data_IF_002240154017
#
_entry.id   IF_002240154017
#
_cell.length_a   1.000
_cell.length_b   1.000
_cell.length_c   1.000
_cell.angle_alpha   90.00
_cell.angle_beta   90.00
_cell.angle_gamma   90.00
#
_symmetry.space_group_name_H-M   'P 1'
#
loop_
_entity.id
_entity.type
_entity.pdbx_description
1 polymer ?
#
# COMPACT_ATOMS: atom_id res chain seq x y z
N UNK A 1 15.90 22.09 -5.78
CA UNK A 1 15.19 20.65 -4.96
C UNK A 1 16.59 20.39 -4.08
N UNK A 2 16.81 19.65 -2.74
CA UNK A 2 18.15 19.48 -2.51
C UNK A 2 18.16 17.79 -1.96
N UNK A 3 19.05 17.66 -2.50
CA UNK A 3 19.74 16.06 -2.52
C UNK A 3 19.11 15.37 -1.52
N UNK A 4 19.03 15.79 -0.22
CA UNK A 4 18.50 15.25 1.10
C UNK A 4 16.85 15.20 0.91
N UNK A 5 15.88 15.81 0.30
CA UNK A 5 14.54 15.58 0.35
C UNK A 5 14.41 14.89 -0.84
N UNK A 6 14.93 14.62 -2.24
CA UNK A 6 14.92 13.31 -2.95
C UNK A 6 15.02 12.05 -2.44
N UNK A 7 15.99 11.99 -1.33
CA UNK A 7 16.17 10.82 -0.83
C UNK A 7 14.62 10.55 0.11
N UNK A 8 14.33 11.27 0.79
CA UNK A 8 13.14 10.77 1.64
C UNK A 8 11.94 10.52 0.93
N UNK A 9 11.86 11.40 -0.41
CA UNK A 9 10.76 11.00 -1.46
C UNK A 9 10.71 9.48 -1.88
N UNK A 10 12.33 9.51 -2.45
CA UNK A 10 12.18 7.73 -2.43
C UNK A 10 11.95 6.98 -1.99
N UNK A 11 12.42 7.16 -0.31
CA UNK A 11 12.04 6.17 0.36
C UNK A 11 10.59 5.76 0.47
N UNK A 12 9.93 6.84 0.47
CA UNK A 12 8.11 6.64 0.68
C UNK A 12 7.94 6.12 -0.59
N UNK A 13 8.24 6.39 -1.86
CA UNK A 13 8.16 5.70 -3.26
C UNK A 13 8.50 4.12 -3.24
N UNK A 14 9.50 3.64 -2.94
CA UNK A 14 10.18 2.79 -2.57
C UNK A 14 9.48 1.22 -1.68
N UNK A 15 8.44 2.36 -0.75
CA UNK A 15 7.77 1.71 0.47
C UNK A 15 5.97 1.21 -0.61
N UNK A 16 6.08 2.58 -1.36
CA UNK A 16 4.59 2.36 -2.26
C UNK A 16 4.62 1.30 -3.39
N UNK A 17 6.01 1.29 -3.46
CA UNK A 17 6.40 0.13 -5.31
C UNK A 17 6.78 -1.40 -4.58
N UNK A 18 7.11 -1.28 -2.90
CA UNK A 18 6.42 -3.04 -2.83
C UNK A 18 5.06 -3.09 -2.26
N UNK A 19 4.28 -2.47 -1.74
CA UNK A 19 3.21 -2.63 -1.85
C UNK A 19 2.32 -2.97 -2.89
N UNK A 20 2.56 -1.73 -4.16
CA UNK A 20 2.11 -2.35 -5.41
C UNK A 20 2.52 -3.00 -6.33
N UNK A 21 3.54 -3.70 -6.03
CA UNK A 21 4.18 -4.67 -7.00
C UNK A 21 3.51 -5.66 -7.39
N UNK A 22 2.50 -6.36 -6.71
CA UNK A 22 1.80 -6.96 -7.28
C UNK A 22 0.19 -6.57 -8.03
N UNK A 23 0.46 -5.32 -8.05
CA UNK A 23 -1.10 -4.77 -8.45
C UNK A 23 -0.24 -4.22 -10.37
N UNK A 24 -1.18 -4.16 -11.39
CA UNK A 24 -1.04 -3.81 -12.71
C UNK A 24 -0.32 -2.59 -12.79
N UNK A 25 -0.79 -1.46 -12.23
CA UNK A 25 -0.51 -0.12 -12.12
C UNK A 25 0.47 -0.35 -11.65
N UNK A 26 1.74 -1.34 -10.93
CA UNK A 26 2.87 -0.72 -10.50
C UNK A 26 3.56 -0.87 -10.98
N UNK A 27 3.95 -1.84 -12.28
CA UNK A 27 4.45 -1.61 -13.35
C UNK A 27 5.43 -0.11 -13.99
N UNK A 28 4.32 0.48 -14.00
CA UNK A 28 4.48 1.85 -14.45
C UNK A 28 5.05 2.88 -13.36
N UNK A 29 4.77 2.96 -12.03
CA UNK A 29 5.78 3.34 -11.02
C UNK A 29 7.14 3.18 -11.03
N UNK A 30 7.96 4.25 -10.48
CA UNK A 30 9.72 4.57 -10.76
C UNK A 30 9.74 5.18 -9.55
N UNK A 31 11.11 4.95 -9.32
CA UNK A 31 11.57 6.01 -8.29
C UNK A 31 11.92 7.15 -9.39
N UNK A 32 12.51 8.46 -8.35
CA UNK A 32 12.99 9.80 -8.94
C UNK A 32 14.45 9.09 -9.18
N UNK A 33 14.95 9.48 -10.64
CA UNK A 33 16.06 9.94 -11.13
C UNK A 33 17.19 10.01 -10.40
N UNK A 34 18.68 9.64 -10.10
CA UNK A 34 19.68 10.25 -9.51
C UNK A 34 20.58 10.92 -10.16
N UNK A 35 20.51 11.18 -11.25
CA UNK A 35 21.78 11.04 -12.68
C UNK A 35 22.04 12.67 -12.56
N UNK A 36 20.52 13.42 -12.49
CA UNK A 36 20.42 14.98 -11.86
C UNK A 36 19.44 15.58 -11.40
N UNK A 37 19.75 16.20 -10.29
CA UNK A 37 19.01 16.46 -9.04
C UNK A 37 17.63 16.90 -10.14
N UNK A 38 16.67 15.90 -9.87
CA UNK A 38 14.84 16.31 -10.46
C UNK A 38 14.68 17.64 -10.32
N UNK A 39 14.41 18.63 -11.41
CA UNK A 39 13.51 19.33 -11.83
C UNK A 39 12.40 19.25 -10.65
N UNK A 40 12.20 20.40 -10.14
CA UNK A 40 10.26 19.96 -9.07
C UNK A 40 9.58 19.83 -9.73
N UNK A 41 9.52 19.70 -11.12
CA UNK A 41 8.32 19.36 -11.97
C UNK A 41 8.49 17.99 -12.07
N UNK A 42 9.41 17.22 -12.43
CA UNK A 42 9.88 16.59 -12.92
C UNK A 42 9.62 15.16 -11.49
N UNK A 43 9.70 15.74 -10.29
CA UNK A 43 9.88 15.12 -9.41
C UNK A 43 7.80 15.14 -8.56
N UNK A 44 7.35 16.56 -9.20
CA UNK A 44 5.93 16.43 -8.87
C UNK A 44 5.00 15.60 -10.19
N UNK A 45 5.70 15.03 -11.48
CA UNK A 45 5.32 14.62 -12.26
C UNK A 45 5.18 13.12 -12.26
N UNK A 46 6.17 12.90 -11.54
CA UNK A 46 6.20 10.79 -10.95
C UNK A 46 5.17 10.69 -9.90
N UNK A 47 5.23 11.82 -8.98
CA UNK A 47 4.70 11.55 -7.70
C UNK A 47 2.91 11.64 -8.63
N UNK A 48 2.35 12.42 -9.18
CA UNK A 48 1.38 11.99 -10.12
C UNK A 48 1.01 10.76 -10.56
N UNK A 49 1.87 10.47 -11.26
CA UNK A 49 1.70 8.99 -11.72
C UNK A 49 1.38 8.12 -11.03
N UNK A 50 1.63 7.76 -9.15
CA UNK A 50 1.33 7.00 -8.13
C UNK A 50 -0.18 7.31 -7.77
N UNK A 51 -1.09 8.59 -8.32
CA UNK A 51 -2.56 8.81 -7.85
C UNK A 51 -3.26 7.66 -8.33
N UNK A 52 -3.12 7.31 -9.95
CA UNK A 52 -4.14 6.37 -10.01
C UNK A 52 -4.11 5.37 -9.62
N UNK A 53 -2.57 4.86 -9.22
CA UNK A 53 -2.27 3.19 -9.00
C UNK A 53 -3.17 3.18 -7.49
N UNK A 54 -2.57 4.61 -6.70
CA UNK A 54 -2.92 4.27 -5.40
C UNK A 54 -4.94 4.63 -5.26
N UNK A 55 -5.37 5.01 -6.22
CA UNK A 55 -6.64 5.08 -6.10
C UNK A 55 -7.41 3.97 -6.57
N UNK A 56 -6.83 2.79 -7.40
CA UNK A 56 -7.06 1.67 -7.85
C UNK A 56 -6.61 0.60 -6.55
N UNK A 57 -6.14 0.78 -6.05
CA UNK A 57 -5.14 0.32 -4.58
C UNK A 57 -6.72 -0.17 -4.27
N UNK A 58 -6.96 1.59 -2.92
CA UNK A 58 -8.52 1.50 -2.54
C UNK A 58 -8.94 1.38 -2.79
N UNK A 59 -9.55 1.55 -4.29
CA UNK A 59 -10.89 0.63 -4.49
C UNK A 59 -10.78 -0.84 -4.99
N UNK A 60 -9.56 -1.33 -4.80
CA UNK A 60 -9.95 -2.86 -4.64
C UNK A 60 -10.34 -3.14 -3.51
N UNK A 61 -9.05 -2.95 -2.77
CA UNK A 61 -8.96 -3.45 -0.87
C UNK A 61 -9.60 -2.89 0.07
N UNK A 62 -10.86 -1.52 -0.11
CA UNK A 62 -10.82 -0.66 0.73
C UNK A 62 -12.62 -1.03 0.53
N UNK A 63 -12.81 -1.99 1.72
CA UNK A 63 -14.18 -2.11 2.03
C UNK A 63 -14.71 -1.72 2.72
N UNK A 64 -16.33 -1.27 2.87
CA UNK A 64 -17.01 -0.71 3.92
C UNK A 64 -18.10 -1.96 4.39
N UNK A 65 -17.36 -2.33 5.91
CA UNK A 65 -17.72 -3.89 6.03
C UNK A 65 -18.90 -3.19 7.20
N UNK A 66 -19.68 -4.31 7.60
CA UNK A 66 -20.27 -4.36 8.67
C UNK A 66 -20.22 -5.24 10.05
N UNK A 67 -19.31 -5.32 11.14
CA UNK A 67 -18.94 -6.06 12.01
C UNK A 67 -19.77 -5.89 13.42
N UNK A 68 -20.41 -6.76 13.85
CA UNK A 68 -21.72 -6.73 15.11
C UNK A 68 -22.21 -5.63 14.55
N UNK A 69 -22.69 -4.84 15.17
CA UNK A 69 -23.76 -3.62 15.19
C UNK A 69 -22.82 -2.37 14.65
N UNK A 70 -21.51 -2.25 14.36
CA UNK A 70 -20.69 -1.13 14.11
C UNK A 70 -20.25 -1.53 12.34
N UNK A 71 -20.35 -0.18 11.91
CA UNK A 71 -19.75 -0.46 9.98
C UNK A 71 -18.59 0.65 10.30
N UNK A 72 -17.42 -0.21 9.20
CA UNK A 72 -16.04 0.45 9.64
C UNK A 72 -15.25 0.01 8.10
N UNK A 73 -14.29 1.10 7.64
CA UNK A 73 -13.73 0.61 6.24
C UNK A 73 -12.65 0.40 6.55
N UNK A 74 -12.25 -1.16 6.08
CA UNK A 74 -11.22 -2.40 6.47
C UNK A 74 -10.81 -2.38 5.05
N UNK A 75 -9.44 -2.63 5.33
CA UNK A 75 -8.41 -2.85 4.39
C UNK A 75 -8.37 -4.64 3.80
N UNK A 76 -9.09 -5.15 3.16
CA UNK A 76 -9.12 -6.57 3.06
C UNK A 76 -7.88 -6.51 2.09
N UNK A 77 -6.98 -7.10 2.28
CA UNK A 77 -5.74 -7.42 1.22
C UNK A 77 -5.72 -9.15 1.53
N UNK A 78 -5.10 -9.61 0.54
CA UNK A 78 -4.78 -11.24 0.86
C UNK A 78 -4.03 -11.72 2.19
N UNK A 79 -2.71 -11.18 2.39
CA UNK A 79 -2.01 -11.07 3.89
C UNK A 79 -2.59 -10.70 4.78
N UNK A 80 -3.44 -9.27 4.84
CA UNK A 80 -4.46 -9.33 6.15
C UNK A 80 -5.88 -10.25 6.00
N UNK A 81 -6.31 -10.71 5.57
CA UNK A 81 -6.98 -12.02 5.13
C UNK A 81 -6.45 -13.63 5.75
N UNK A 82 -5.76 -13.52 5.50
CA UNK A 82 -4.31 -15.10 5.81
C UNK A 82 -4.49 -14.71 7.21
N UNK A 83 -4.10 -13.39 7.81
CA UNK A 83 -3.79 -12.92 9.16
C UNK A 83 -5.16 -13.66 10.39
N UNK A 84 -6.35 -12.92 9.59
CA UNK A 84 -6.80 -13.37 10.25
C UNK A 84 -7.98 -14.56 10.23
N UNK A 85 -7.43 -15.27 9.13
CA UNK A 85 -7.52 -16.60 8.95
C UNK A 85 -6.63 -17.95 10.01
N UNK A 86 -5.81 -16.97 10.15
CA UNK A 86 -5.12 -17.80 11.36
C UNK A 86 -5.55 -17.41 12.94
N UNK A 87 -5.07 -16.52 13.12
CA UNK A 87 -6.32 -15.43 14.55
C UNK A 87 -7.31 -16.69 14.66
N UNK A 88 -8.28 -16.42 13.92
CA UNK A 88 -9.37 -17.87 14.00
C UNK A 88 -9.29 -18.96 14.11
N UNK A 89 -8.16 -19.74 13.34
CA UNK A 89 -7.30 -20.76 13.68
C UNK A 89 -6.84 -21.24 14.93
N UNK A 90 -5.79 -20.20 15.78
CA UNK A 90 -5.50 -20.21 16.73
C UNK A 90 -6.05 -20.55 18.08
N UNK A 91 -7.65 -19.42 18.21
CA UNK A 91 -8.85 -19.42 18.84
C UNK A 91 -9.36 -20.55 18.91
N UNK A 92 -9.42 -21.48 17.96
CA UNK A 92 -10.17 -22.64 17.53
C UNK A 92 -9.67 -23.67 18.45
N UNK A 93 -8.23 -23.72 18.40
CA UNK A 93 -7.35 -25.41 18.45
C UNK A 93 -7.30 -24.75 20.68
N UNK A 94 -7.12 -23.55 20.91
CA UNK A 94 -7.60 -23.04 22.06
C UNK A 94 -8.34 -23.74 23.23
N UNK A 95 -9.50 -23.50 22.29
CA UNK A 95 -10.97 -24.03 22.93
C UNK A 95 -11.29 -25.90 22.95
N UNK A 96 -10.48 -26.23 21.97
CA UNK A 96 -10.27 -27.92 21.95
C UNK A 96 -9.94 -28.76 23.36
N UNK A 97 -9.02 -28.04 23.50
CA UNK A 97 -8.69 -28.59 24.94
C UNK A 97 -8.39 -27.93 25.87
N UNK A 98 -9.80 -28.03 26.05
CA UNK A 98 -10.08 -27.53 28.37
C UNK A 98 -11.76 -28.66 27.77
#
# INVERSE_FOLDING_TARGET
>A
MSSSKVKVINKVLDDLLVILKDEPEGKYLERLEDADLPQVSDALLTMVQYNPALDAFKKRYLRYVKIGYDRKHLWITAERVAEWEADDEDASEEEDDL
#
